data_IF_078106155759
#
_entry.id   IF_078106155759
#
_cell.length_a   1.000
_cell.length_b   1.000
_cell.length_c   1.000
_cell.angle_alpha   90.00
_cell.angle_beta   90.00
_cell.angle_gamma   90.00
#
_symmetry.space_group_name_H-M   'P 1'
#
loop_
_entity.id
_entity.type
_entity.pdbx_description
1 polymer ?
#
# COMPACT_ATOMS: atom_id res chain seq x y z
N UNK A 1 -2.90 -5.54 1.83
CA UNK A 1 -1.48 -5.37 2.52
C UNK A 1 -1.38 -6.18 3.91
N UNK A 2 -2.71 -5.91 4.21
CA UNK A 2 -3.21 -6.64 5.77
C UNK A 2 -2.31 -7.67 6.38
N UNK A 3 -1.99 -8.59 5.36
CA UNK A 3 -1.16 -9.98 6.30
C UNK A 3 0.26 -9.08 6.58
N UNK A 4 0.79 -8.19 6.03
CA UNK A 4 1.64 -7.87 6.17
C UNK A 4 2.10 -6.15 7.56
N UNK A 5 0.62 -6.52 7.88
CA UNK A 5 0.44 -6.22 9.72
C UNK A 5 1.29 -7.11 10.66
N UNK A 6 1.24 -8.16 10.52
CA UNK A 6 1.67 -9.45 11.16
C UNK A 6 3.20 -9.32 10.55
N UNK A 7 4.09 -9.14 12.31
CA UNK A 7 5.68 -8.67 12.06
C UNK A 7 6.11 -10.32 11.67
N UNK A 8 5.41 -11.57 12.26
CA UNK A 8 6.35 -12.62 11.63
C UNK A 8 6.23 -12.92 9.86
N UNK A 9 5.47 -12.24 9.22
CA UNK A 9 5.15 -12.07 8.02
C UNK A 9 6.46 -11.11 7.33
N UNK A 10 6.30 -10.34 7.88
CA UNK A 10 7.31 -9.26 7.40
C UNK A 10 8.65 -9.50 7.62
N UNK A 11 9.08 -10.25 9.05
CA UNK A 11 10.32 -10.81 9.31
C UNK A 11 10.64 -12.13 7.87
N UNK A 12 9.75 -12.92 7.64
CA UNK A 12 9.54 -14.08 6.60
C UNK A 12 10.35 -13.53 5.29
N UNK A 13 9.67 -12.12 4.73
CA UNK A 13 10.03 -11.33 3.69
C UNK A 13 11.58 -11.37 3.40
N UNK A 14 11.60 -10.33 4.57
CA UNK A 14 13.13 -10.55 5.17
C UNK A 14 14.29 -11.81 4.69
N UNK A 15 13.95 -12.42 5.69
CA UNK A 15 14.50 -13.75 5.32
C UNK A 15 14.79 -14.27 3.98
N UNK A 16 13.42 -14.74 3.26
CA UNK A 16 13.00 -15.14 1.86
C UNK A 16 14.10 -14.09 0.89
N UNK A 17 14.03 -12.41 1.53
CA UNK A 17 14.89 -11.86 0.45
C UNK A 17 16.56 -12.01 0.72
N UNK A 18 16.80 -12.90 1.67
CA UNK A 18 18.39 -13.11 2.57
C UNK A 18 18.96 -11.70 2.99
N UNK A 19 17.82 -10.76 3.35
CA UNK A 19 18.80 -9.10 4.17
C UNK A 19 17.72 -9.21 5.48
N UNK A 20 18.67 -8.46 6.06
CA UNK A 20 18.41 -8.59 7.82
C UNK A 20 17.17 -7.55 7.63
N UNK A 21 16.13 -8.06 8.84
CA UNK A 21 14.89 -7.29 8.78
C UNK A 21 15.32 -5.72 9.36
N UNK A 22 14.48 -4.94 8.60
CA UNK A 22 14.87 -3.89 8.33
C UNK A 22 13.35 -3.14 8.90
N UNK A 23 12.62 -2.35 10.39
CA UNK A 23 11.38 -1.78 10.45
C UNK A 23 10.96 -0.44 10.49
N UNK A 24 12.62 -0.15 10.39
CA UNK A 24 12.77 1.68 9.58
C UNK A 24 12.26 2.38 8.14
N UNK A 25 13.22 0.95 7.43
CA UNK A 25 12.83 0.62 6.16
C UNK A 25 11.27 0.84 5.95
N UNK A 26 10.28 -0.12 6.64
CA UNK A 26 9.00 -0.40 6.47
C UNK A 26 8.10 0.51 6.61
N UNK A 27 8.71 1.84 8.01
CA UNK A 27 7.98 2.72 7.96
C UNK A 27 8.43 3.61 7.35
N UNK A 28 8.93 3.78 6.69
CA UNK A 28 9.72 4.88 5.78
C UNK A 28 9.02 4.72 4.33
N UNK A 29 8.85 3.60 4.01
CA UNK A 29 8.02 2.97 2.71
C UNK A 29 6.27 3.93 2.85
N UNK A 30 5.75 3.83 4.14
CA UNK A 30 4.30 4.10 4.55
C UNK A 30 4.77 5.55 4.57
N UNK A 31 5.42 6.07 5.03
CA UNK A 31 5.31 7.75 4.70
C UNK A 31 5.76 7.96 3.75
N UNK A 32 6.93 7.86 2.68
CA UNK A 32 6.80 8.04 1.89
C UNK A 32 5.71 7.92 0.59
N UNK A 33 4.69 6.72 1.21
CA UNK A 33 3.43 6.65 0.21
C UNK A 33 2.41 7.29 0.80
N UNK A 34 2.14 7.93 1.68
CA UNK A 34 1.23 8.25 2.69
C UNK A 34 0.36 9.37 1.58
N UNK A 35 0.49 10.61 1.07
CA UNK A 35 0.20 11.65 0.50
C UNK A 35 -0.11 10.86 -1.18
N UNK A 36 0.25 10.48 -1.51
CA UNK A 36 -0.27 9.29 -2.58
C UNK A 36 -1.51 8.56 -2.31
N UNK A 37 -1.61 8.48 -1.25
CA UNK A 37 -2.56 6.58 -0.99
C UNK A 37 -3.75 7.63 -0.40
N UNK A 38 -3.77 9.09 0.35
CA UNK A 38 -4.63 9.71 0.41
C UNK A 38 -5.10 10.54 -1.02
N UNK A 39 -4.47 10.62 -1.75
CA UNK A 39 -4.93 11.43 -2.92
C UNK A 39 -5.67 9.97 -3.65
N UNK A 40 -5.22 8.68 -3.56
CA UNK A 40 -6.19 8.39 -4.19
C UNK A 40 -7.28 7.72 -3.61
N UNK A 41 -7.47 7.87 -2.37
CA UNK A 41 -8.39 7.50 -1.52
C UNK A 41 -9.59 8.71 -1.60
N UNK A 42 -9.43 9.95 -1.84
CA UNK A 42 -9.96 10.99 -1.86
C UNK A 42 -10.49 11.17 -3.41
N UNK A 43 -9.53 11.01 -4.43
CA UNK A 43 -10.32 10.70 -5.69
C UNK A 43 -11.38 9.61 -5.68
N UNK A 44 -11.23 8.31 -5.11
CA UNK A 44 -12.28 7.61 -4.78
C UNK A 44 -13.45 8.02 -4.56
N UNK A 45 -13.76 8.44 -2.93
CA UNK A 45 -14.25 9.08 -2.40
C UNK A 45 -15.57 10.45 -3.38
N UNK A 46 -14.77 11.07 -3.64
CA UNK A 46 -15.43 12.33 -4.45
C UNK A 46 -15.57 12.10 -5.96
N UNK A 47 -15.56 10.56 -6.30
CA UNK A 47 -15.04 10.52 -7.83
C UNK A 47 -15.04 11.38 -8.99
N UNK A 48 -13.98 12.02 -8.73
CA UNK A 48 -13.11 13.14 -9.20
C UNK A 48 -12.44 12.66 -10.86
N UNK A 49 -12.21 10.97 -10.79
CA UNK A 49 -11.59 10.24 -12.31
C UNK A 49 -10.13 11.04 -12.48
N UNK A 50 -9.62 11.34 -11.28
CA UNK A 50 -8.12 11.21 -11.46
C UNK A 50 -7.65 9.65 -11.72
N UNK A 51 -6.58 9.90 -12.89
CA UNK A 51 -5.92 8.77 -13.48
C UNK A 51 -4.42 8.33 -13.00
N UNK A 52 -4.49 7.66 -11.58
CA UNK A 52 -3.36 6.93 -11.44
C UNK A 52 -1.99 6.05 -11.64
N UNK A 53 -2.55 5.70 -12.96
CA UNK A 53 -2.27 4.22 -13.91
C UNK A 53 -1.09 4.68 -14.25
N UNK A 54 -0.63 5.95 -14.49
CA UNK A 54 0.49 6.36 -15.43
C UNK A 54 1.59 7.00 -14.72
N UNK A 55 1.04 7.06 -13.25
CA UNK A 55 2.13 7.68 -12.08
C UNK A 55 3.09 6.30 -11.32
N UNK A 56 4.12 6.48 -11.28
CA UNK A 56 5.15 5.09 -10.82
C UNK A 56 5.83 6.35 -9.82
N UNK A 57 5.83 5.48 -8.38
CA UNK A 57 6.71 5.68 -7.46
C UNK A 57 8.31 5.46 -7.19
N UNK A 58 8.58 4.37 -8.57
CA UNK A 58 9.99 4.04 -8.82
C UNK A 58 10.66 4.90 -9.55
N UNK A 59 12.25 5.34 -9.21
CA UNK A 59 12.72 6.15 -9.00
C UNK A 59 12.76 7.40 -8.25
N UNK A 60 11.87 7.72 -7.87
CA UNK A 60 11.36 8.97 -7.29
C UNK A 60 12.03 9.41 -6.06
N UNK A 61 12.19 10.43 -5.33
CA UNK A 61 13.21 10.26 -4.18
C UNK A 61 11.50 10.91 -3.02
N UNK A 62 12.29 10.65 -2.19
CA UNK A 62 11.14 10.56 -0.79
C UNK A 62 10.50 11.97 -0.65
N UNK A 63 10.93 12.92 -1.11
CA UNK A 63 10.82 14.82 -1.29
C UNK A 63 9.78 14.51 -2.00
N UNK A 64 10.07 13.88 -3.52
CA UNK A 64 9.20 13.95 -4.34
C UNK A 64 7.60 13.36 -4.06
N UNK A 65 7.42 11.75 -3.53
CA UNK A 65 6.74 11.35 -2.88
C UNK A 65 6.04 12.32 -1.82
N UNK A 66 6.65 12.88 -1.23
CA UNK A 66 6.02 13.88 0.05
C UNK A 66 5.39 15.28 -0.52
N UNK A 67 5.35 15.48 -1.66
CA UNK A 67 5.78 16.65 -2.21
C UNK A 67 3.95 16.29 -3.20
N UNK A 68 2.88 17.09 -2.03
CA UNK A 68 1.50 16.97 -3.19
C UNK A 68 1.69 17.79 -4.62
N UNK A 69 2.11 18.80 -5.07
CA UNK A 69 2.21 19.51 -6.26
C UNK A 69 3.02 18.66 -7.28
N UNK A 70 4.21 17.55 -6.90
CA UNK A 70 4.88 17.31 -7.27
C UNK A 70 4.07 15.80 -8.37
N UNK A 71 3.73 15.45 -7.27
CA UNK A 71 2.44 14.24 -7.19
C UNK A 71 1.26 14.53 -8.37
N UNK A 72 0.82 16.03 -7.81
CA UNK A 72 -0.28 16.26 -9.02
C UNK A 72 -0.24 16.80 -10.36
N UNK A 73 1.14 16.98 -10.72
CA UNK A 73 1.32 17.80 -12.16
C UNK A 73 1.71 16.35 -12.42
N UNK A 74 1.63 14.87 -11.94
CA UNK A 74 2.01 13.72 -12.59
C UNK A 74 0.90 12.97 -13.39
N UNK A 75 -0.36 13.55 -12.26
CA UNK A 75 -1.73 12.60 -12.44
C UNK A 75 -2.69 13.39 -12.88
N UNK A 76 -2.87 13.27 -14.27
CA UNK A 76 -3.68 14.18 -15.30
C UNK A 76 -4.99 13.59 -14.74
N UNK A 77 -6.25 14.43 -14.74
CA UNK A 77 -7.35 14.18 -15.07
C UNK A 77 -7.91 13.50 -16.06
N UNK A 78 -8.93 12.37 -15.82
CA UNK A 78 -9.49 12.42 -17.20
C UNK A 78 -10.06 13.36 -17.69
N UNK A 79 -10.39 13.86 -19.38
CA UNK A 79 -10.63 14.57 -19.81
C UNK A 79 -11.99 15.27 -19.03
N UNK A 80 -12.20 16.73 -18.73
CA UNK A 80 -12.98 17.18 -17.38
C UNK A 80 -13.34 16.60 -15.97
N UNK A 81 -12.59 17.04 -15.18
CA UNK A 81 -12.08 16.60 -13.76
C UNK A 81 -13.47 17.37 -13.60
N UNK A 82 -14.46 16.75 -12.70
CA UNK A 82 -15.81 17.38 -11.86
C UNK A 82 -15.03 18.28 -10.71
N UNK A 83 -13.74 18.30 -10.48
CA UNK A 83 -13.25 19.57 -9.73
C UNK A 83 -11.89 18.87 -9.83
N UNK A 84 -10.37 20.19 -9.56
CA UNK A 84 -9.50 19.98 -8.97
C UNK A 84 -8.80 19.71 -7.46
N UNK A 85 -8.58 18.81 -7.59
CA UNK A 85 -8.04 18.50 -6.31
C UNK A 85 -7.05 19.47 -5.48
N UNK A 86 -6.96 20.38 -4.17
CA UNK A 86 -5.76 20.73 -3.59
C UNK A 86 -4.93 19.89 -2.63
N UNK A 87 -4.07 20.72 -2.75
CA UNK A 87 -3.18 20.22 -1.32
C UNK A 87 -4.19 20.57 0.13
N UNK A 88 -5.08 21.75 0.41
CA UNK A 88 -5.70 21.25 1.10
C UNK A 88 -6.75 20.33 1.59
N UNK A 89 -7.74 20.27 0.33
CA UNK A 89 -8.61 19.20 0.40
C UNK A 89 -7.96 17.52 0.47
N UNK A 90 -6.48 17.48 0.58
CA UNK A 90 -5.92 16.13 0.88
C UNK A 90 -5.51 16.27 2.51
N UNK A 91 -4.57 17.44 2.56
CA UNK A 91 -4.67 18.31 4.15
C UNK A 91 -5.84 18.00 5.06
N UNK A 92 -7.51 18.32 4.68
CA UNK A 92 -8.43 18.09 5.54
C UNK A 92 -9.06 16.93 5.65
N UNK A 93 -9.40 16.20 4.44
CA UNK A 93 -9.48 15.00 4.27
C UNK A 93 -8.26 13.77 5.34
N UNK A 94 -7.39 14.31 5.22
CA UNK A 94 -6.19 13.25 5.87
C UNK A 94 -6.77 13.72 7.05
N UNK A 95 -6.64 14.96 8.19
CA UNK A 95 -7.20 15.26 9.23
C UNK A 95 -8.23 14.33 9.58
N UNK A 96 -9.42 14.49 9.21
CA UNK A 96 -10.46 14.12 9.46
C UNK A 96 -10.91 12.49 9.20
N UNK A 97 -9.94 11.89 8.61
CA UNK A 97 -9.86 10.43 8.19
C UNK A 97 -8.72 9.28 9.41
N UNK A 98 -7.99 10.54 10.26
CA UNK A 98 -7.12 9.95 10.96
C UNK A 98 -7.28 9.87 12.06
N UNK A 99 -7.18 8.77 13.17
CA UNK A 99 -6.13 7.80 12.96
C UNK A 99 -6.20 6.71 11.44
N UNK A 100 -5.73 6.29 10.51
CA UNK A 100 -5.93 5.54 9.77
C UNK A 100 -4.61 3.99 9.66
N UNK A 101 -4.95 3.30 9.58
CA UNK A 101 -4.51 1.55 8.88
C UNK A 101 -3.72 1.88 7.90
N UNK A 102 -2.36 2.12 8.28
CA UNK A 102 -1.53 2.57 6.93
C UNK A 102 -1.24 1.24 5.87
N UNK A 103 -1.34 -0.57 6.45
CA UNK A 103 -1.88 -1.11 5.75
C UNK A 103 -3.05 -1.74 4.70
N UNK A 104 -3.90 -0.67 5.54
CA UNK A 104 -5.41 -0.83 4.37
C UNK A 104 -5.73 0.78 4.10
N UNK A 105 -4.40 1.60 4.44
CA UNK A 105 -4.63 2.83 3.13
C UNK A 105 -3.75 2.72 1.83
N UNK A 106 -2.15 2.24 2.02
CA UNK A 106 -1.34 1.80 0.90
C UNK A 106 -1.84 0.91 -0.20
N UNK A 107 -2.04 1.47 -0.94
CA UNK A 107 -1.84 0.26 -2.40
C UNK A 107 -0.66 -0.34 -2.46
N UNK A 108 -1.24 -1.80 -2.76
CA UNK A 108 -0.11 -3.03 -2.63
C UNK A 108 0.98 -3.05 -3.89
N UNK A 109 0.66 -2.43 -4.89
CA UNK A 109 1.52 -2.48 -5.76
C UNK A 109 2.40 -1.00 -5.74
N UNK A 110 2.20 -0.19 -5.59
CA UNK A 110 2.80 1.18 -5.00
C UNK A 110 3.74 0.84 -4.11
N UNK A 111 3.63 0.06 -2.76
CA UNK A 111 3.80 -0.55 -1.77
C UNK A 111 5.46 -1.35 -2.43
N UNK A 112 5.06 -2.77 -3.26
CA UNK A 112 6.27 -3.69 -3.67
C UNK A 112 6.62 -2.60 -4.51
N UNK A 113 6.68 -1.55 -5.33
CA UNK A 113 7.44 -0.87 -5.97
C UNK A 113 8.45 0.38 -5.51
N UNK A 114 8.07 0.73 -4.54
CA UNK A 114 9.27 1.45 -3.57
C UNK A 114 9.81 0.65 -2.49
N UNK A 115 9.37 -0.74 -2.25
CA UNK A 115 10.33 -1.50 -1.41
C UNK A 115 11.04 -2.10 -2.34
N UNK A 116 10.74 -2.28 -3.61
CA UNK A 116 12.27 -2.68 -4.76
C UNK A 116 13.12 -1.84 -5.12
N UNK A 117 12.31 -0.37 -4.58
CA UNK A 117 13.52 0.47 -5.40
C UNK A 117 14.36 1.06 -3.98
N UNK A 118 14.02 0.73 -2.63
CA UNK A 118 14.82 0.73 -1.62
C UNK A 118 15.91 -0.66 -1.62
N UNK A 119 15.73 -1.59 -1.96
CA UNK A 119 16.00 -2.74 -2.11
C UNK A 119 17.39 -2.57 -3.01
N UNK A 120 16.83 -1.81 -4.45
CA UNK A 120 18.10 -1.59 -5.66
C UNK A 120 19.01 -0.80 -4.97
N UNK A 121 19.17 0.58 -4.51
CA UNK A 121 19.77 1.48 -4.27
C UNK A 121 20.52 0.88 -2.59
N UNK A 122 19.80 0.39 -1.62
CA UNK A 122 20.43 -0.14 -0.39
C UNK A 122 21.58 -1.45 -0.81
N UNK A 123 21.09 -2.24 -1.71
CA UNK A 123 21.78 -3.51 -1.79
C UNK A 123 22.61 -3.85 -3.23
N UNK A 124 23.64 -4.10 -3.01
CA UNK A 124 24.36 -4.74 -4.52
C UNK A 124 23.64 -5.86 -5.32
N UNK A 125 23.05 -6.81 -4.34
CA UNK A 125 22.61 -7.95 -4.91
C UNK A 125 21.43 -7.69 -5.37
N UNK A 126 20.49 -6.97 -4.84
CA UNK A 126 19.67 -6.65 -5.80
C UNK A 126 18.91 -5.47 -6.39
N UNK A 127 20.04 -4.91 -6.70
CA UNK A 127 20.13 -4.20 -8.16
C UNK A 127 19.32 -4.49 -9.06
N UNK A 128 18.83 -5.81 -9.29
CA UNK A 128 18.30 -6.73 -10.71
C UNK A 128 16.28 -7.05 -9.64
N UNK A 129 16.55 -6.82 -8.67
CA UNK A 129 15.21 -6.93 -8.10
C UNK A 129 13.86 -6.22 -8.85
N UNK A 130 12.46 -6.92 -9.21
CA UNK A 130 11.92 -6.03 -9.69
C UNK A 130 10.73 -6.44 -9.10
N UNK A 131 9.13 -6.10 -9.43
CA UNK A 131 8.09 -6.23 -8.83
C UNK A 131 7.45 -7.50 -8.86
N UNK A 132 7.99 -8.26 -9.88
CA UNK A 132 7.53 -9.88 -9.88
C UNK A 132 8.43 -10.72 -9.14
N UNK A 133 9.67 -10.42 -8.77
CA UNK A 133 10.58 -10.97 -8.06
C UNK A 133 10.41 -10.90 -6.27
N UNK A 134 9.82 -9.82 -6.41
CA UNK A 134 9.22 -9.45 -4.90
C UNK A 134 8.63 -10.25 -4.99
N UNK A 135 7.08 -9.62 -5.73
CA UNK A 135 5.44 -10.25 -5.28
C UNK A 135 6.03 -11.72 -5.12
N UNK A 136 6.41 -12.47 -6.24
CA UNK A 136 6.43 -14.04 -5.91
C UNK A 136 7.55 -14.52 -4.79
N UNK A 137 7.99 -13.74 -3.71
CA UNK A 137 8.65 -13.94 -2.67
C UNK A 137 7.60 -13.49 -1.57
N UNK A 138 6.69 -12.73 -1.62
CA UNK A 138 5.84 -12.51 -0.85
C UNK A 138 4.32 -12.93 -0.91
N UNK A 139 4.35 -13.89 -2.04
CA UNK A 139 2.82 -14.65 -2.03
C UNK A 139 3.15 -15.85 -1.04
N UNK A 140 4.43 -16.58 -0.74
CA UNK A 140 4.08 -17.86 -0.04
C UNK A 140 4.20 -17.27 1.67
N UNK A 141 4.69 -16.01 1.50
CA UNK A 141 4.48 -15.41 3.13
C UNK A 141 2.52 -14.87 3.89
N UNK A 142 1.73 -15.08 2.34
CA UNK A 142 0.70 -14.84 2.89
C UNK A 142 -0.26 -16.06 2.74
N UNK A 143 -0.22 -16.71 4.13
CA UNK A 143 -0.88 -18.57 4.29
C UNK A 143 -1.88 -18.03 4.89
N UNK A 144 -3.24 -19.14 5.07
CA UNK A 144 -3.94 -18.95 5.31
C UNK A 144 -3.85 -18.66 7.08
N UNK A 145 -3.19 -19.15 7.74
CA UNK A 145 -2.92 -19.12 8.91
C UNK A 145 -2.74 -17.58 9.72
N UNK A 146 -1.78 -17.07 8.74
CA UNK A 146 -1.93 -15.55 9.32
C UNK A 146 -3.33 -14.54 8.40
N UNK A 147 -3.83 -14.98 7.83
CA UNK A 147 -4.91 -14.35 7.20
C UNK A 147 -6.29 -14.39 8.80
N UNK A 148 -6.29 -15.54 8.60
CA UNK A 148 -7.34 -15.96 9.54
C UNK A 148 -7.20 -14.85 11.04
N UNK A 149 -5.60 -14.32 11.09
CA UNK A 149 -5.51 -13.38 12.36
C UNK A 149 -5.76 -12.02 12.21
N UNK A 150 -6.65 -11.29 11.07
CA UNK A 150 -6.70 -10.28 10.06
C UNK A 150 -7.51 -9.86 11.11
N UNK A 151 -7.82 -8.60 11.00
CA UNK A 151 -9.33 -8.05 11.35
C UNK A 151 -10.58 -8.17 10.06
N UNK A 152 -9.69 -8.06 9.49
CA UNK A 152 -10.83 -8.19 7.89
C UNK A 152 -11.09 -9.75 8.05
N UNK A 153 -10.67 -10.90 8.62
CA UNK A 153 -11.06 -12.39 8.69
C UNK A 153 -12.24 -12.19 10.03
N UNK A 154 -12.06 -11.57 10.88
CA UNK A 154 -13.18 -11.40 11.85
C UNK A 154 -14.39 -11.08 11.29
N UNK A 155 -14.45 -9.52 10.65
CA UNK A 155 -14.86 -8.79 10.44
C UNK A 155 -16.27 -9.63 9.03
N UNK A 156 -15.29 -9.99 8.16
CA UNK A 156 -16.47 -11.18 7.01
C UNK A 156 -16.68 -12.40 7.51
N UNK A 157 -15.79 -13.38 8.66
CA UNK A 157 -16.98 -14.31 9.94
C UNK A 157 -17.84 -13.47 10.46
N UNK A 158 -18.05 -11.86 11.35
CA UNK A 158 -19.26 -11.63 11.88
C UNK A 158 -20.04 -11.56 10.82
N UNK A 159 -19.98 -10.98 9.61
CA UNK A 159 -20.76 -10.83 8.68
C UNK A 159 -21.87 -11.60 8.23
N UNK A 160 -20.99 -13.54 7.93
CA UNK A 160 -21.48 -14.09 7.76
C UNK A 160 -22.31 -14.48 8.74
N UNK A 161 -22.18 -14.68 9.86
CA UNK A 161 -22.72 -15.36 11.36
C UNK A 161 -23.85 -14.25 11.28
N UNK A 162 -24.08 -12.77 11.06
CA UNK A 162 -25.15 -12.17 10.87
C UNK A 162 -26.32 -12.35 10.12
N UNK A 163 -25.74 -12.95 8.65
CA UNK A 163 -26.67 -12.88 7.38
C UNK A 163 -26.60 -14.20 7.19
N UNK A 164 -26.49 -15.50 7.74
CA UNK A 164 -26.25 -17.13 7.10
C UNK A 164 -25.49 -17.17 5.78
N UNK A 165 -24.63 -16.86 5.71
CA UNK A 165 -24.06 -16.87 4.73
C UNK A 165 -22.50 -17.34 4.75
N UNK A 166 -22.12 -18.21 3.81
CA UNK A 166 -20.52 -18.69 4.03
C UNK A 166 -20.11 -18.40 2.71
N UNK A 167 -18.55 -17.51 3.12
CA UNK A 167 -17.45 -16.80 1.92
C UNK A 167 -16.22 -17.49 2.03
N UNK A 168 -15.99 -17.14 3.60
CA UNK A 168 -14.88 -18.01 4.02
C UNK A 168 -14.90 -19.29 3.76
N UNK A 169 -14.51 -20.00 2.84
CA UNK A 169 -14.25 -21.28 2.92
C UNK A 169 -13.18 -21.80 4.20
N UNK A 170 -13.93 -21.93 5.78
CA UNK A 170 -13.31 -22.12 6.82
C UNK A 170 -12.28 -23.40 6.92
N UNK A 171 -10.80 -23.34 6.85
CA UNK A 171 -10.30 -24.47 7.13
C UNK A 171 -10.98 -25.21 8.13
N UNK A 172 -10.87 -26.79 7.44
CA UNK A 172 -11.44 -27.95 8.90
C UNK A 172 -10.53 -28.17 9.90
#
# INVERSE_FOLDING_TARGET
>A
MMCLKNESTRQEIFENLAITYNEDLWKQIFQELNILSYFKWYNYCEHLKYNFKTFSVEGLSSEQLKDFEYIHTQILPKSNPNRIITANDIESFQRDHSPCCEYELTNGHDFIKRFCHHLRINDLIHRQENENSIRNRLHPCFRLEAFVQTQLYQDISDWENANGSNILKKPN
#
